data_IF_833320752243
#
_entry.id   IF_833320752243
#
_cell.length_a   1.000
_cell.length_b   1.000
_cell.length_c   1.000
_cell.angle_alpha   90.00
_cell.angle_beta   90.00
_cell.angle_gamma   90.00
#
_symmetry.space_group_name_H-M   'P 1'
#
loop_
_entity.id
_entity.type
_entity.pdbx_description
1 polymer ?
#
# COMPACT_ATOMS: atom_id res chain seq x y z
N UNK A 1 -25.84 20.55 0.29
CA UNK A 1 -24.14 19.68 1.47
C UNK A 1 -23.14 20.59 0.29
N UNK A 2 -22.09 20.30 1.09
CA UNK A 2 -20.97 21.05 0.65
C UNK A 2 -19.56 19.99 0.84
N UNK A 3 -19.25 19.42 -0.26
CA UNK A 3 -17.80 18.51 -0.35
C UNK A 3 -17.01 18.99 -1.02
N UNK A 4 -15.49 19.37 0.22
CA UNK A 4 -14.43 19.93 -0.58
C UNK A 4 -13.63 18.31 -0.77
N UNK A 5 -13.44 18.17 -1.92
CA UNK A 5 -12.33 17.38 -2.54
C UNK A 5 -10.72 17.29 -3.19
N UNK A 6 -9.89 17.06 -2.91
CA UNK A 6 -8.46 16.98 -3.39
C UNK A 6 -8.27 16.75 -4.88
N UNK A 7 -7.88 18.01 -5.11
CA UNK A 7 -7.99 17.78 -6.77
C UNK A 7 -7.50 17.39 -7.40
N UNK A 8 -6.44 16.12 -7.07
CA UNK A 8 -5.59 15.28 -7.30
C UNK A 8 -6.33 13.62 -7.11
N UNK A 9 -7.18 13.35 -6.77
CA UNK A 9 -7.74 12.32 -7.08
C UNK A 9 -8.97 12.27 -8.38
N UNK A 10 -8.23 11.12 -9.12
CA UNK A 10 -8.29 10.63 -10.55
C UNK A 10 -10.00 10.22 -10.12
N UNK A 11 -10.44 10.26 -12.14
CA UNK A 11 -11.84 9.85 -11.97
C UNK A 11 -12.97 10.47 -11.57
N UNK A 12 -12.97 11.63 -10.22
CA UNK A 12 -13.97 11.98 -9.54
C UNK A 12 -14.56 13.65 -9.71
N UNK A 13 -14.25 14.07 -10.74
CA UNK A 13 -14.82 15.41 -11.58
C UNK A 13 -16.15 15.16 -12.27
N UNK A 14 -17.35 15.49 -12.03
CA UNK A 14 -19.19 15.59 -12.77
C UNK A 14 -19.70 14.39 -11.66
N UNK A 15 -18.88 13.38 -11.19
CA UNK A 15 -19.59 12.36 -10.52
C UNK A 15 -20.58 13.10 -8.98
N UNK A 16 -19.86 13.95 -8.39
CA UNK A 16 -20.78 14.56 -6.77
C UNK A 16 -21.34 15.39 -7.29
N UNK A 17 -21.23 16.47 -8.39
CA UNK A 17 -21.56 18.08 -8.50
C UNK A 17 -23.36 18.05 -8.59
N UNK A 18 -23.67 16.95 -9.36
CA UNK A 18 -25.13 16.90 -9.54
C UNK A 18 -25.70 17.08 -8.50
N UNK A 19 -25.05 16.44 -7.13
CA UNK A 19 -25.90 16.23 -5.97
C UNK A 19 -25.40 17.40 -4.48
N UNK A 20 -24.38 17.95 -5.27
CA UNK A 20 -23.40 18.93 -3.95
C UNK A 20 -22.61 19.82 -4.47
N UNK A 21 -22.77 21.05 -3.80
CA UNK A 21 -21.76 22.03 -3.76
C UNK A 21 -20.42 21.14 -3.72
N UNK A 22 -19.61 21.29 -4.80
CA UNK A 22 -18.08 20.54 -5.17
C UNK A 22 -16.77 21.76 -5.03
N UNK A 23 -15.83 21.42 -4.08
CA UNK A 23 -15.18 22.42 -4.19
C UNK A 23 -13.64 21.83 -4.40
N UNK A 24 -13.22 21.90 -5.53
CA UNK A 24 -11.86 21.04 -5.63
C UNK A 24 -10.52 21.90 -5.54
N UNK A 25 -9.72 21.61 -4.53
CA UNK A 25 -8.90 22.30 -3.98
C UNK A 25 -7.24 21.05 -3.65
N UNK A 26 -5.89 21.84 -4.15
CA UNK A 26 -4.73 21.18 -3.25
C UNK A 26 -4.98 20.80 -2.20
N UNK A 27 -4.05 19.85 -1.73
CA UNK A 27 -4.11 19.39 0.04
C UNK A 27 -3.58 20.58 0.52
N UNK A 28 -3.20 21.26 0.19
CA UNK A 28 -2.12 22.24 0.52
C UNK A 28 -3.28 23.70 1.21
N UNK A 29 -4.55 23.79 0.49
CA UNK A 29 -5.51 24.66 0.23
C UNK A 29 -6.25 23.88 1.09
N UNK A 30 -6.53 23.04 1.69
CA UNK A 30 -7.18 22.63 2.65
C UNK A 30 -7.33 23.09 4.31
N UNK A 31 -7.78 23.83 5.00
CA UNK A 31 -7.39 24.89 5.62
C UNK A 31 -8.60 24.61 6.77
N UNK A 32 -8.82 25.13 7.68
CA UNK A 32 -9.71 25.20 8.83
C UNK A 32 -10.79 26.31 8.61
N UNK A 33 -10.43 27.20 7.29
CA UNK A 33 -11.43 28.38 7.37
C UNK A 33 -12.39 27.97 5.65
N UNK A 34 -11.60 27.13 4.84
CA UNK A 34 -12.19 26.30 3.55
C UNK A 34 -13.13 25.20 4.64
N UNK A 35 -12.46 24.54 5.60
CA UNK A 35 -13.47 23.34 5.70
C UNK A 35 -15.10 23.77 6.89
N UNK A 36 -14.71 24.63 7.41
CA UNK A 36 -15.50 25.39 8.08
C UNK A 36 -17.17 25.38 7.97
N UNK A 37 -17.58 25.37 6.78
CA UNK A 37 -18.90 25.24 6.21
C UNK A 37 -19.03 23.95 5.06
N UNK A 38 -17.93 22.77 5.41
CA UNK A 38 -17.90 21.94 4.38
C UNK A 38 -18.90 20.45 5.20
N UNK A 39 -19.71 19.89 4.58
CA UNK A 39 -20.42 18.80 5.18
C UNK A 39 -19.79 17.47 5.25
N UNK A 40 -18.56 17.72 3.87
CA UNK A 40 -17.82 15.92 3.72
C UNK A 40 -16.41 16.45 3.59
N UNK A 41 -15.78 15.64 3.33
CA UNK A 41 -14.18 16.03 3.10
C UNK A 41 -13.57 14.43 1.80
N UNK A 42 -13.10 14.47 1.17
CA UNK A 42 -12.61 13.63 -0.25
C UNK A 42 -10.95 13.94 -0.02
N UNK A 43 -10.36 13.20 0.25
CA UNK A 43 -8.83 13.49 0.76
C UNK A 43 -8.08 12.41 0.35
N UNK A 44 -7.00 12.61 0.13
CA UNK A 44 -5.47 11.79 0.03
C UNK A 44 -4.44 12.13 1.37
N UNK A 45 -2.97 11.18 1.49
CA UNK A 45 -2.38 10.97 2.23
C UNK A 45 -1.69 12.14 2.77
N UNK A 46 -1.58 13.64 2.16
CA UNK A 46 -1.09 14.56 2.50
C UNK A 46 -1.87 15.42 3.11
N UNK A 47 -3.55 15.20 3.04
CA UNK A 47 -4.50 16.24 4.33
C UNK A 47 -4.23 15.33 5.69
N UNK A 48 -3.70 16.17 6.51
CA UNK A 48 -3.89 16.14 7.81
C UNK A 48 -5.22 16.45 8.27
N UNK A 49 -5.87 15.52 8.51
CA UNK A 49 -7.44 15.34 9.35
C UNK A 49 -7.10 15.74 10.43
N UNK A 50 -6.70 16.26 11.37
CA UNK A 50 -6.16 16.79 12.89
C UNK A 50 -7.37 17.31 13.44
N UNK A 51 -7.60 18.03 14.83
CA UNK A 51 -8.41 18.38 15.34
C UNK A 51 -8.43 19.81 15.16
N UNK A 52 -6.87 20.08 14.82
CA UNK A 52 -7.17 21.78 14.40
C UNK A 52 -7.71 22.23 13.63
N UNK A 53 -8.09 21.18 11.97
CA UNK A 53 -8.05 21.33 11.31
C UNK A 53 -9.83 21.15 11.22
N UNK A 54 -10.25 20.59 11.98
CA UNK A 54 -11.86 19.98 12.14
C UNK A 54 -12.65 20.46 12.95
N UNK A 55 -11.57 20.87 14.25
CA UNK A 55 -12.54 21.48 15.11
C UNK A 55 -13.44 22.91 14.54
N UNK A 56 -14.77 22.41 15.14
CA UNK A 56 -15.76 24.05 14.98
C UNK A 56 -15.96 23.67 13.43
N UNK A 57 -16.06 22.46 12.81
CA UNK A 57 -16.22 22.91 11.32
C UNK A 57 -17.79 21.96 11.03
N UNK A 58 -18.53 21.90 10.08
CA UNK A 58 -19.37 21.25 9.92
C UNK A 58 -19.31 20.17 9.15
N UNK A 59 -18.10 19.79 9.17
CA UNK A 59 -17.71 17.99 8.85
C UNK A 59 -18.62 16.85 9.50
N UNK A 60 -19.54 16.06 8.95
CA UNK A 60 -19.68 14.90 9.75
C UNK A 60 -18.80 13.32 9.10
N UNK A 61 -18.43 13.50 7.42
CA UNK A 61 -17.63 12.42 7.11
C UNK A 61 -16.60 12.62 6.43
N UNK A 62 -15.81 11.98 5.96
CA UNK A 62 -13.93 11.92 5.76
C UNK A 62 -13.76 10.92 4.90
N UNK A 63 -13.74 10.99 3.20
CA UNK A 63 -13.26 9.28 2.85
C UNK A 63 -12.12 9.82 2.36
N UNK A 64 -11.05 8.76 2.50
CA UNK A 64 -9.72 9.10 2.13
C UNK A 64 -9.62 8.13 1.01
N UNK A 65 -9.17 8.18 -0.32
CA UNK A 65 -8.80 7.64 -1.54
C UNK A 65 -7.72 7.10 -1.72
N UNK A 66 -7.11 6.45 -0.07
CA UNK A 66 -6.11 5.80 0.06
C UNK A 66 -6.03 4.91 1.11
N UNK A 67 -5.46 3.58 0.93
CA UNK A 67 -5.47 2.83 2.22
C UNK A 67 -5.32 2.97 3.50
N UNK A 68 -3.86 3.58 3.95
CA UNK A 68 -3.84 4.52 5.32
C UNK A 68 -4.41 5.20 5.83
N UNK A 69 -4.67 5.40 7.00
CA UNK A 69 -5.84 5.95 7.96
C UNK A 69 -4.22 7.11 8.67
N UNK A 70 -3.16 6.93 8.77
CA UNK A 70 -2.19 7.56 9.71
C UNK A 70 -2.31 9.05 9.31
N UNK A 71 -2.97 9.92 8.66
CA UNK A 71 -2.84 11.12 8.26
C UNK A 71 -4.62 11.58 8.85
N UNK A 72 -5.28 10.81 9.44
CA UNK A 72 -6.69 10.82 10.28
C UNK A 72 -6.49 10.96 11.67
N UNK A 73 -6.90 11.77 12.73
CA UNK A 73 -7.26 11.72 13.85
C UNK A 73 -8.12 11.32 14.26
N UNK A 74 -8.24 9.47 14.20
CA UNK A 74 -9.43 8.68 14.24
C UNK A 74 -9.91 9.23 15.45
N UNK A 75 -9.68 9.09 16.84
CA UNK A 75 -9.86 9.68 18.07
C UNK A 75 -10.85 10.71 18.17
N UNK A 76 -10.36 11.77 17.49
CA UNK A 76 -10.44 13.39 17.39
C UNK A 76 -12.67 13.22 16.68
N UNK A 77 -11.95 12.15 15.28
CA UNK A 77 -13.10 11.76 14.73
C UNK A 77 -14.51 11.13 15.79
N UNK A 78 -14.15 9.99 16.32
CA UNK A 78 -15.23 9.82 16.78
C UNK A 78 -15.66 10.35 18.33
N UNK A 79 -14.80 11.25 18.52
CA UNK A 79 -15.37 11.82 19.87
C UNK A 79 -15.92 13.45 18.93
N UNK A 80 -15.80 13.61 17.95
CA UNK A 80 -16.77 14.67 17.01
C UNK A 80 -17.90 14.40 16.34
N UNK A 81 -17.75 12.66 16.30
CA UNK A 81 -19.05 12.28 15.82
C UNK A 81 -18.61 12.32 13.67
N UNK A 82 -17.76 12.35 13.74
CA UNK A 82 -17.39 12.39 12.07
C UNK A 82 -16.93 11.23 11.90
N UNK A 83 -18.28 10.59 10.70
CA UNK A 83 -17.39 9.38 10.44
C UNK A 83 -16.49 8.90 9.42
N UNK A 84 -15.36 8.34 9.16
CA UNK A 84 -14.07 7.77 8.22
C UNK A 84 -14.67 6.72 8.07
N UNK A 85 -14.13 6.68 6.38
CA UNK A 85 -14.03 5.77 5.29
C UNK A 85 -12.73 5.74 4.82
N UNK A 86 -12.08 4.91 4.65
CA UNK A 86 -10.64 4.29 3.33
C UNK A 86 -10.98 3.51 2.29
N UNK A 87 -10.04 3.19 1.39
CA UNK A 87 -10.34 3.09 0.47
C UNK A 87 -9.38 1.46 0.24
N UNK A 88 -9.84 0.85 1.72
CA UNK A 88 -8.89 -0.46 2.25
C UNK A 88 -8.54 -1.65 1.03
N UNK A 89 -7.50 -1.90 0.73
CA UNK A 89 -7.46 -3.02 -0.19
C UNK A 89 -7.86 -2.84 -2.16
N UNK A 90 -7.80 -1.06 -2.26
CA UNK A 90 -8.20 -0.51 -3.32
C UNK A 90 -7.46 -0.70 -4.79
N UNK A 91 -5.84 -1.27 -3.76
CA UNK A 91 -4.66 -1.41 -4.54
C UNK A 91 -4.46 -2.64 -4.24
N UNK A 92 -4.57 -3.69 -3.93
CA UNK A 92 -4.18 -4.75 -3.27
C UNK A 92 -3.65 -5.09 -4.23
N UNK A 93 -3.90 -5.30 -5.82
CA UNK A 93 -3.71 -6.56 -7.24
C UNK A 93 -2.47 -5.80 -7.67
N UNK A 94 -2.02 -4.67 -7.63
CA UNK A 94 -1.20 -3.48 -7.68
C UNK A 94 0.31 -3.88 -6.64
N UNK A 95 0.12 -4.05 -5.83
CA UNK A 95 0.70 -5.02 -4.48
C UNK A 95 1.40 -6.02 -4.90
N UNK A 96 0.26 -7.13 -4.75
CA UNK A 96 0.54 -8.21 -5.61
C UNK A 96 1.81 -8.60 -6.71
N UNK A 97 1.31 -7.45 -7.80
CA UNK A 97 2.04 -7.53 -9.28
C UNK A 97 3.47 -6.89 -8.90
N UNK A 98 3.84 -6.11 -7.52
CA UNK A 98 5.11 -5.90 -7.52
C UNK A 98 5.98 -7.25 -6.84
N UNK A 99 5.07 -7.79 -5.51
CA UNK A 99 5.48 -8.66 -4.74
C UNK A 99 5.55 -9.97 -6.13
N UNK A 100 5.17 -10.38 -6.73
CA UNK A 100 5.24 -10.71 -7.88
C UNK A 100 6.10 -11.11 -8.85
N UNK A 101 6.58 -9.93 -9.15
CA UNK A 101 8.16 -9.36 -9.55
C UNK A 101 9.09 -9.28 -9.33
N UNK A 102 9.49 -8.91 -7.71
CA UNK A 102 10.40 -9.18 -6.58
C UNK A 102 10.50 -11.07 -6.75
N UNK A 103 9.66 -11.84 -6.46
CA UNK A 103 9.69 -13.06 -6.69
C UNK A 103 10.36 -13.53 -7.71
N UNK A 104 9.77 -13.22 -8.84
CA UNK A 104 10.68 -13.97 -10.17
C UNK A 104 12.25 -13.21 -9.96
N UNK A 105 12.33 -12.48 -9.52
CA UNK A 105 13.66 -11.44 -10.01
C UNK A 105 14.61 -12.85 -8.92
N UNK A 106 14.15 -12.73 -7.89
CA UNK A 106 14.93 -13.45 -6.14
C UNK A 106 15.17 -14.73 -6.89
N UNK A 107 14.09 -15.79 -7.58
CA UNK A 107 13.84 -16.59 -7.80
C UNK A 107 15.10 -17.36 -8.91
N UNK A 108 14.79 -16.29 -10.25
CA UNK A 108 15.66 -16.32 -11.36
C UNK A 108 16.87 -15.95 -11.20
N UNK A 109 17.39 -14.83 -10.08
CA UNK A 109 19.16 -14.65 -10.17
C UNK A 109 19.61 -15.97 -9.12
N UNK A 110 18.38 -16.90 -8.10
CA UNK A 110 19.29 -17.67 -7.08
C UNK A 110 19.54 -19.33 -8.16
N UNK A 111 18.79 -19.08 -9.28
CA UNK A 111 18.99 -20.40 -10.28
C UNK A 111 17.62 -21.17 -9.33
N UNK A 112 16.99 -20.76 -8.81
CA UNK A 112 15.89 -21.66 -7.65
C UNK A 112 14.52 -22.20 -8.66
N UNK A 113 13.72 -22.72 -8.16
CA UNK A 113 12.50 -23.15 -8.02
C UNK A 113 11.73 -22.37 -7.00
N UNK A 114 10.14 -22.01 -7.26
CA UNK A 114 9.80 -21.85 -6.42
C UNK A 114 9.37 -22.61 -5.01
N UNK A 115 9.44 -24.10 -4.97
CA UNK A 115 9.13 -25.00 -4.50
C UNK A 115 10.50 -25.34 -3.44
N UNK A 116 11.50 -24.60 -3.59
CA UNK A 116 12.54 -25.09 -2.72
C UNK A 116 12.80 -23.46 -1.79
N UNK A 117 11.15 -22.84 -1.89
CA UNK A 117 11.75 -21.81 -1.18
C UNK A 117 10.46 -21.76 0.14
N UNK A 118 10.61 -21.39 1.30
CA UNK A 118 9.84 -20.80 2.10
C UNK A 118 9.77 -19.16 2.37
N UNK A 119 8.66 -19.12 1.72
CA UNK A 119 7.71 -17.78 2.04
C UNK A 119 7.18 -17.51 2.97
N UNK A 120 7.54 -16.65 4.06
CA UNK A 120 7.12 -16.02 5.11
C UNK A 120 5.97 -14.75 4.72
N UNK A 121 4.83 -14.49 4.56
CA UNK A 121 3.85 -13.48 4.73
C UNK A 121 3.57 -12.96 6.09
N UNK A 122 3.93 -11.46 6.11
CA UNK A 122 3.43 -10.92 7.50
C UNK A 122 2.18 -10.03 7.12
N UNK A 123 1.35 -9.97 7.94
CA UNK A 123 0.25 -9.26 7.64
C UNK A 123 -0.65 -10.06 6.38
N UNK A 124 -1.63 -10.46 6.98
CA UNK A 124 -2.45 -11.36 5.77
C UNK A 124 -3.88 -10.90 5.67
N UNK A 125 -3.91 -9.65 5.22
CA UNK A 125 -4.91 -8.64 5.23
C UNK A 125 -5.36 -8.88 3.51
N UNK A 126 -5.56 -7.45 3.19
CA UNK A 126 -5.98 -7.31 1.59
C UNK A 126 -5.31 -7.90 0.73
N UNK A 127 -4.10 -7.40 0.85
CA UNK A 127 -2.83 -7.62 0.05
C UNK A 127 -2.47 -9.15 0.63
N UNK A 128 -1.76 -9.21 1.78
CA UNK A 128 -0.91 -10.25 2.32
C UNK A 128 -1.76 -11.80 1.61
N UNK A 129 -3.21 -11.91 1.91
CA UNK A 129 -4.16 -13.01 1.70
C UNK A 129 -4.11 -13.18 -0.45
N UNK A 130 -3.39 -12.01 -0.93
CA UNK A 130 -3.84 -12.28 -2.54
C UNK A 130 -1.99 -13.29 -2.40
N UNK A 131 -1.29 -12.48 -2.24
CA UNK A 131 0.15 -13.07 -2.03
C UNK A 131 0.57 -14.36 -1.49
N UNK A 132 -0.30 -14.68 -0.74
CA UNK A 132 -0.27 -15.78 0.03
C UNK A 132 -1.29 -16.88 -1.31
N UNK A 133 -2.62 -16.41 -2.08
CA UNK A 133 -2.79 -17.55 -2.44
C UNK A 133 -2.12 -17.95 -3.96
N UNK A 134 -1.43 -16.39 -4.59
CA UNK A 134 -0.83 -16.71 -5.66
C UNK A 134 0.78 -17.38 -5.30
N UNK A 135 1.43 -17.15 -4.10
CA UNK A 135 2.20 -17.66 -4.22
C UNK A 135 2.14 -19.53 -3.50
N UNK A 136 1.10 -19.81 -3.03
CA UNK A 136 1.13 -21.45 -3.13
C UNK A 136 0.32 -22.11 -4.59
N UNK A 137 -0.17 -21.27 -5.20
CA UNK A 137 -0.39 -21.63 -6.94
C UNK A 137 1.14 -21.76 -7.40
N UNK A 138 1.72 -21.00 -6.79
CA UNK A 138 3.23 -20.73 -7.87
C UNK A 138 3.95 -22.28 -7.25
N UNK A 139 4.00 -22.53 -6.47
CA UNK A 139 4.36 -24.26 -5.53
C UNK A 139 5.13 -23.15 -4.21
N UNK A 140 5.39 -22.14 -4.01
CA UNK A 140 5.67 -21.97 -2.35
C UNK A 140 5.87 -22.68 -1.44
N UNK A 141 6.48 -22.79 -0.51
CA UNK A 141 5.43 -23.00 0.79
C UNK A 141 5.89 -22.01 1.24
N UNK A 142 4.89 -21.63 2.10
CA UNK A 142 3.94 -20.36 2.39
C UNK A 142 3.77 -20.96 4.01
N UNK A 143 4.25 -19.64 4.62
CA UNK A 143 3.98 -19.11 6.63
C UNK A 143 3.36 -17.92 6.40
N UNK A 144 2.67 -18.27 7.45
CA UNK A 144 1.44 -17.06 7.39
C UNK A 144 1.72 -16.37 8.97
N UNK A 145 2.33 -15.05 9.34
CA UNK A 145 1.83 -14.03 10.23
C UNK A 145 0.74 -13.27 10.58
N UNK A 146 -0.24 -13.45 11.47
CA UNK A 146 -1.11 -12.03 11.61
C UNK A 146 -1.47 -12.22 12.70
N UNK A 147 -1.36 -11.86 13.84
CA UNK A 147 -1.77 -12.30 15.09
C UNK A 147 -3.60 -11.64 15.62
N UNK A 148 -3.61 -10.59 14.77
CA UNK A 148 -5.22 -10.32 15.15
C UNK A 148 -6.14 -10.83 14.29
N UNK A 149 -5.79 -11.94 13.15
CA UNK A 149 -6.63 -12.50 11.98
C UNK A 149 -6.59 -13.96 13.25
N UNK A 150 -5.01 -14.61 13.33
CA UNK A 150 -5.31 -15.61 14.16
C UNK A 150 -6.72 -15.66 15.69
N UNK A 151 -6.12 -14.34 16.29
CA UNK A 151 -7.12 -14.24 17.53
C UNK A 151 -8.89 -14.86 16.63
N UNK A 152 -9.15 -14.16 15.96
CA UNK A 152 -10.39 -14.14 15.14
C UNK A 152 -10.89 -15.48 14.83
N UNK A 153 -9.77 -15.79 13.99
CA UNK A 153 -10.20 -17.22 13.27
C UNK A 153 -9.94 -18.37 13.31
N UNK A 154 -8.63 -18.50 14.11
CA UNK A 154 -7.45 -19.45 14.25
C UNK A 154 -6.90 -19.88 13.06
N UNK A 155 -6.62 -21.24 12.98
CA UNK A 155 -6.20 -21.52 11.74
C UNK A 155 -3.88 -21.65 11.90
N UNK A 156 -3.65 -22.38 10.60
CA UNK A 156 -2.40 -21.99 10.45
C UNK A 156 -1.83 -20.84 10.14
N UNK A 157 -1.35 -19.96 11.67
CA UNK A 157 -0.66 -18.31 11.52
C UNK A 157 0.39 -19.05 12.94
N UNK A 158 1.47 -18.14 12.15
CA UNK A 158 2.66 -18.62 13.41
C UNK A 158 3.48 -17.47 14.00
N UNK A 159 4.42 -17.78 14.96
CA UNK A 159 4.30 -15.99 15.50
C UNK A 159 5.85 -15.81 14.51
N UNK A 160 5.88 -14.63 14.96
CA UNK A 160 6.85 -13.38 13.68
C UNK A 160 8.28 -14.51 13.95
N UNK A 161 8.96 -14.23 15.34
CA UNK A 161 10.12 -15.05 15.10
C UNK A 161 10.49 -16.54 14.98
N UNK A 162 8.91 -17.22 14.55
CA UNK A 162 9.65 -18.66 13.67
C UNK A 162 9.47 -18.23 12.04
N UNK A 163 9.05 -17.41 11.72
CA UNK A 163 8.73 -16.52 10.00
C UNK A 163 10.08 -16.69 9.99
N UNK A 164 10.65 -15.73 10.98
CA UNK A 164 12.24 -15.01 11.01
C UNK A 164 12.93 -15.99 10.94
N UNK A 165 12.97 -17.57 11.38
CA UNK A 165 14.12 -18.39 11.76
C UNK A 165 13.77 -19.31 10.31
N UNK A 166 12.17 -19.05 9.82
CA UNK A 166 11.93 -20.65 9.09
C UNK A 166 12.20 -20.18 7.38
N UNK A 167 12.10 -18.87 7.15
CA UNK A 167 11.64 -17.90 6.23
C UNK A 167 12.98 -17.84 5.21
N UNK A 168 12.70 -18.68 3.74
CA UNK A 168 13.68 -18.01 3.27
C UNK A 168 13.56 -16.15 2.70
N UNK A 169 12.66 -15.88 2.10
CA UNK A 169 11.87 -14.65 2.03
C UNK A 169 10.56 -14.37 2.95
N UNK A 170 11.06 -13.12 3.21
CA UNK A 170 10.00 -12.54 4.57
C UNK A 170 9.18 -11.50 3.10
N UNK A 171 7.89 -10.81 3.28
CA UNK A 171 7.13 -10.08 2.78
C UNK A 171 6.16 -9.88 3.41
N UNK A 172 6.15 -8.06 4.28
CA UNK A 172 5.67 -7.12 4.51
C UNK A 172 4.31 -6.78 4.72
N UNK A 173 2.73 -6.96 4.80
CA UNK A 173 1.94 -6.13 4.59
C UNK A 173 1.28 -5.51 5.69
N UNK A 174 1.79 -5.34 6.75
CA UNK A 174 1.24 -4.66 7.97
C UNK A 174 0.89 -3.10 8.06
N UNK A 175 0.02 -2.73 8.70
CA UNK A 175 -0.19 -1.18 8.47
C UNK A 175 1.26 -0.76 9.74
N UNK A 176 1.51 0.61 9.79
CA UNK A 176 1.99 0.72 10.77
C UNK A 176 1.70 1.64 11.78
N UNK A 177 2.15 0.66 13.05
CA UNK A 177 1.22 1.42 14.73
C UNK A 177 2.33 0.73 15.33
N UNK A 178 2.24 1.23 16.72
CA UNK A 178 3.08 0.50 18.08
C UNK A 178 3.54 -0.59 17.78
N UNK A 179 2.46 -1.61 17.60
CA UNK A 179 2.98 -3.08 17.44
C UNK A 179 3.72 -3.51 16.47
N UNK A 180 3.97 -2.52 15.39
CA UNK A 180 4.48 -2.84 13.82
C UNK A 180 5.93 -2.03 13.72
N UNK A 181 5.84 -0.80 14.41
CA UNK A 181 7.01 -0.11 14.20
C UNK A 181 8.14 -0.78 14.87
N UNK A 182 9.49 -1.28 13.57
CA UNK A 182 10.71 -2.30 13.69
C UNK A 182 10.03 -3.23 13.65
N UNK A 183 8.95 -4.00 13.16
CA UNK A 183 8.32 -5.19 13.64
C UNK A 183 9.62 -6.04 13.35
N UNK A 184 10.71 -5.97 12.10
CA UNK A 184 11.84 -6.72 12.23
C UNK A 184 12.94 -5.88 12.01
N UNK A 185 13.70 -5.53 13.64
CA UNK A 185 14.20 -5.04 14.32
C UNK A 185 15.52 -5.56 14.06
N UNK A 186 16.92 -5.17 14.72
CA UNK A 186 18.57 -5.91 14.55
C UNK A 186 17.66 -7.39 15.34
N UNK A 187 17.61 -7.62 15.95
CA UNK A 187 17.20 -8.85 16.61
C UNK A 187 16.67 -9.81 15.77
N UNK A 188 15.77 -9.60 14.90
CA UNK A 188 14.99 -10.37 14.10
C UNK A 188 16.02 -10.44 12.43
N UNK A 189 16.49 -9.60 12.19
CA UNK A 189 17.52 -9.43 11.36
C UNK A 189 18.76 -10.23 11.76
N UNK A 190 19.08 -10.12 12.74
CA UNK A 190 20.45 -11.21 13.37
C UNK A 190 19.66 -13.07 13.44
N UNK A 191 18.90 -13.39 13.37
CA UNK A 191 17.97 -14.27 13.83
C UNK A 191 17.57 -15.00 12.31
N UNK A 192 17.97 -14.26 11.14
CA UNK A 192 17.38 -14.71 9.97
C UNK A 192 18.10 -15.43 8.96
N UNK A 193 17.46 -16.63 8.38
CA UNK A 193 18.29 -17.38 7.81
C UNK A 193 19.52 -16.81 6.87
N UNK A 194 20.84 -17.45 6.95
CA UNK A 194 21.70 -17.01 5.72
C UNK A 194 20.68 -16.89 4.34
N UNK A 195 21.55 -15.95 3.25
CA UNK A 195 21.02 -15.06 2.35
C UNK A 195 19.36 -14.86 2.25
N UNK A 196 18.57 -15.08 3.56
CA UNK A 196 17.29 -14.60 3.55
C UNK A 196 17.30 -13.26 3.12
N UNK A 197 15.96 -12.92 2.29
CA UNK A 197 15.17 -11.95 1.41
C UNK A 197 13.99 -10.70 2.22
N UNK A 198 14.19 -10.06 2.71
CA UNK A 198 13.37 -9.43 3.14
C UNK A 198 12.88 -8.44 1.73
N UNK A 199 11.11 -8.61 1.70
CA UNK A 199 10.66 -7.29 0.99
C UNK A 199 9.96 -6.62 1.60
N UNK A 200 9.89 -5.42 1.84
CA UNK A 200 8.71 -4.56 2.52
C UNK A 200 7.88 -3.70 1.14
N UNK A 201 6.79 -3.60 1.06
CA UNK A 201 6.14 -3.09 0.38
C UNK A 201 4.49 -2.24 1.32
N UNK A 202 4.61 -2.30 2.35
CA UNK A 202 3.77 -1.87 3.62
C UNK A 202 4.26 -0.15 3.95
N UNK A 203 4.98 -0.54 4.55
CA UNK A 203 5.68 0.88 5.08
C UNK A 203 6.72 0.93 5.81
N UNK A 204 7.51 1.70 5.60
CA UNK A 204 9.09 2.14 5.74
C UNK A 204 9.40 0.94 7.47
N UNK A 205 9.09 2.09 7.71
CA UNK A 205 9.16 2.01 9.39
C UNK A 205 8.90 0.16 9.96
N UNK A 206 7.76 -0.40 9.36
CA UNK A 206 8.14 -1.80 9.61
C UNK A 206 9.32 -2.43 9.95
N UNK A 207 10.23 -2.30 8.92
CA UNK A 207 11.65 -2.38 9.26
C UNK A 207 12.57 -1.44 9.51
N UNK A 208 13.63 -1.61 10.79
CA UNK A 208 14.76 -1.18 11.03
C UNK A 208 15.78 -1.06 9.93
N UNK A 209 15.58 0.22 8.76
CA UNK A 209 16.14 0.09 7.48
C UNK A 209 17.74 0.58 8.19
N UNK A 210 18.09 0.73 9.39
CA UNK A 210 19.44 1.38 10.01
C UNK A 210 20.19 -0.34 10.27
N UNK A 211 19.31 -1.09 10.74
CA UNK A 211 19.91 -2.54 11.37
C UNK A 211 19.50 -3.17 10.01
N UNK A 212 19.31 -3.22 9.15
CA UNK A 212 19.40 -4.15 7.86
C UNK A 212 20.14 -3.70 6.65
N UNK A 213 20.79 -2.58 6.50
CA UNK A 213 21.77 -1.94 6.34
C UNK A 213 23.17 -2.10 6.60
N UNK A 214 23.27 -2.49 8.11
CA UNK A 214 24.66 -2.90 8.83
C UNK A 214 24.66 -4.58 8.75
N UNK A 215 23.56 -5.10 7.72
CA UNK A 215 23.56 -6.41 7.92
C UNK A 215 24.03 -6.92 6.48
N UNK A 216 24.42 -7.92 6.69
CA UNK A 216 24.61 -9.08 5.12
C UNK A 216 23.37 -9.63 4.59
N UNK A 217 22.13 -9.39 4.67
CA UNK A 217 21.12 -9.94 4.12
C UNK A 217 20.11 -8.82 3.23
N UNK A 218 19.60 -9.40 2.21
CA UNK A 218 19.25 -9.07 0.90
C UNK A 218 17.91 -8.64 1.04
N UNK A 219 17.41 -7.35 0.74
CA UNK A 219 16.17 -6.52 0.57
C UNK A 219 15.58 -5.85 -0.72
N UNK A 220 14.81 -5.81 -0.73
CA UNK A 220 13.93 -5.06 -1.68
C UNK A 220 12.96 -4.18 -1.36
N UNK A 221 12.95 -3.16 -1.38
CA UNK A 221 12.35 -2.06 -0.85
C UNK A 221 11.37 -0.95 -1.31
N UNK A 222 10.34 -0.96 -1.99
CA UNK A 222 9.44 0.36 -2.31
C UNK A 222 8.97 1.00 -1.36
N UNK A 223 9.00 0.89 0.18
CA UNK A 223 8.69 2.10 0.98
C UNK A 223 10.19 2.18 2.26
N UNK A 224 10.27 3.49 2.44
CA UNK A 224 11.80 3.24 3.35
C UNK A 224 10.92 4.04 4.57
N UNK A 225 12.21 4.32 5.66
CA UNK A 225 12.42 5.31 6.63
C UNK A 225 12.67 6.84 6.10
N UNK A 226 12.21 7.43 6.52
CA UNK A 226 12.33 8.83 5.93
C UNK A 226 11.86 9.44 4.78
N UNK A 227 11.34 9.38 3.90
CA UNK A 227 10.24 9.30 2.71
C UNK A 227 10.15 10.75 2.79
N UNK A 228 10.63 11.66 2.07
CA UNK A 228 11.15 11.22 0.50
C UNK A 228 12.72 11.28 0.46
N UNK A 229 13.73 11.77 2.12
CA UNK A 229 14.90 12.14 1.90
C UNK A 229 15.50 9.94 2.21
N UNK A 230 15.78 9.13 1.25
CA UNK A 230 16.12 7.91 1.53
C UNK A 230 17.73 7.88 2.07
N UNK A 231 18.39 7.38 2.79
CA UNK A 231 19.28 7.35 3.28
C UNK A 231 20.35 6.67 2.16
N UNK A 232 21.19 7.00 1.43
CA UNK A 232 22.12 6.76 0.17
C UNK A 232 22.53 5.14 0.39
N UNK A 233 23.24 5.15 1.42
CA UNK A 233 23.98 3.99 1.72
C UNK A 233 22.69 2.52 1.47
N UNK A 234 21.53 2.75 2.10
CA UNK A 234 20.49 1.85 2.27
C UNK A 234 20.04 1.54 1.16
N UNK A 235 19.82 2.61 0.47
CA UNK A 235 19.28 2.76 -0.99
C UNK A 235 20.09 1.92 -2.33
N UNK A 236 21.69 2.27 -2.36
CA UNK A 236 22.61 1.80 -3.20
C UNK A 236 22.73 -0.21 -2.17
N UNK A 237 22.59 -0.33 -1.39
CA UNK A 237 22.94 -1.74 -1.38
C UNK A 237 21.52 -2.55 -1.43
N UNK A 238 20.30 -2.28 -1.65
CA UNK A 238 18.68 -2.70 -1.72
C UNK A 238 19.26 -3.78 -3.32
N UNK A 239 18.30 -4.43 -3.27
CA UNK A 239 18.45 -5.83 -4.06
C UNK A 239 17.62 -5.10 -5.46
N UNK A 240 16.61 -4.57 -4.37
CA UNK A 240 15.47 -3.88 -5.51
C UNK A 240 15.22 -2.71 -5.09
N UNK A 241 14.54 -1.24 -5.09
CA UNK A 241 14.30 -0.32 -5.23
C UNK A 241 13.41 0.43 -5.80
N UNK A 242 11.92 0.97 -5.26
CA UNK A 242 11.06 1.67 -5.77
C UNK A 242 10.42 2.86 -4.99
N UNK A 243 10.17 4.18 -5.74
CA UNK A 243 9.92 5.21 -4.96
C UNK A 243 8.74 5.16 -4.32
N UNK A 244 8.01 4.07 -3.96
CA UNK A 244 6.35 3.75 -3.27
C UNK A 244 5.48 3.96 -4.05
N UNK A 245 5.59 2.78 -5.33
CA UNK A 245 4.73 2.73 -6.18
C UNK A 245 4.13 1.51 -6.08
N UNK A 246 4.44 0.59 -5.33
CA UNK A 246 3.76 -0.68 -5.23
C UNK A 246 2.72 -0.89 -5.71
N UNK A 247 1.82 -0.13 -4.76
CA UNK A 247 0.26 -0.12 -5.14
C UNK A 247 -0.12 0.96 -6.40
N UNK A 248 0.73 1.26 -7.18
CA UNK A 248 0.03 2.43 -8.45
C UNK A 248 0.02 2.05 -9.45
N UNK A 249 -1.54 1.25 -9.54
CA UNK A 249 -2.06 1.33 -11.22
C UNK A 249 -2.90 2.07 -11.39
N UNK A 250 -3.54 1.63 -12.09
CA UNK A 250 -4.79 2.17 -12.64
C UNK A 250 -6.20 1.73 -12.23
N UNK A 251 -6.35 0.00 -12.21
CA UNK A 251 -7.33 -0.18 -11.54
C UNK A 251 -7.55 0.33 -10.02
N UNK A 252 -6.06 0.33 -9.37
CA UNK A 252 -5.94 0.53 -7.88
C UNK A 252 -6.88 2.14 -7.28
N UNK A 253 -6.07 3.30 -8.72
CA UNK A 253 -6.71 4.34 -8.02
C UNK A 253 -8.41 4.50 -8.53
N UNK A 254 -8.71 3.84 -9.85
CA UNK A 254 -9.93 3.86 -9.45
C UNK A 254 -10.92 3.28 -8.75
N UNK A 255 -10.38 2.29 -8.01
CA UNK A 255 -10.84 1.61 -6.94
C UNK A 255 -10.85 2.40 -6.12
N UNK A 256 -10.04 3.32 -5.21
CA UNK A 256 -10.06 4.22 -4.23
C UNK A 256 -10.88 5.11 -4.66
N UNK A 257 -11.31 6.00 -5.62
CA UNK A 257 -12.27 6.68 -5.97
C UNK A 257 -13.27 5.79 -5.94
N UNK A 258 -13.97 4.87 -6.33
CA UNK A 258 -15.03 4.18 -6.34
C UNK A 258 -15.75 3.93 -4.78
N UNK A 259 -14.40 3.47 -4.43
CA UNK A 259 -14.69 3.22 -2.56
C UNK A 259 -15.03 4.53 -1.92
N UNK A 260 -14.23 5.62 -2.16
CA UNK A 260 -14.65 7.03 -1.71
C UNK A 260 -16.13 7.55 -1.77
N UNK A 261 -16.70 7.45 -3.15
CA UNK A 261 -17.82 7.95 -3.67
C UNK A 261 -18.76 6.85 -2.96
N UNK A 262 -18.78 5.73 -3.18
CA UNK A 262 -19.94 5.01 -2.85
C UNK A 262 -19.89 4.86 -0.98
N UNK A 263 -18.88 5.58 -0.72
CA UNK A 263 -19.05 5.51 1.37
C UNK A 263 -19.69 7.13 1.12
N UNK A 264 -19.03 8.19 0.41
CA UNK A 264 -19.93 9.66 0.98
C UNK A 264 -21.08 9.32 0.33
N UNK A 265 -21.49 8.38 -0.89
CA UNK A 265 -23.00 7.94 -1.06
C UNK A 265 -23.84 7.18 0.02
N UNK A 266 -23.46 6.39 0.59
CA UNK A 266 -24.05 5.80 1.51
C UNK A 266 -24.28 6.50 2.40
N UNK A 267 -23.55 7.73 3.36
CA UNK A 267 -23.45 8.40 4.50
C UNK A 267 -25.13 9.35 4.14
N UNK A 268 -24.71 10.06 2.77
CA UNK A 268 -25.33 11.30 2.65
C UNK A 268 -26.85 10.68 1.61
N UNK A 269 -27.14 9.82 1.74
CA UNK A 269 -28.30 8.63 1.17
C UNK A 269 -28.10 9.24 -0.60
N UNK A 270 -26.87 9.20 -1.09
CA UNK A 270 -27.14 9.65 -2.90
C UNK A 270 -27.00 8.64 -3.45
N UNK A 271 -27.40 8.75 -4.64
CA UNK A 271 -27.56 7.86 -5.71
C UNK A 271 -26.39 7.04 -6.64
N UNK A 272 -25.36 6.97 -5.64
CA UNK A 272 -23.87 6.94 -6.12
C UNK A 272 -23.00 5.38 -5.09
N UNK A 273 -24.06 4.80 -4.73
CA UNK A 273 -23.88 3.60 -3.73
C UNK A 273 -23.25 2.17 -4.72
N UNK A 274 -23.48 2.72 -5.95
CA UNK A 274 -22.48 1.49 -6.89
C UNK A 274 -21.96 1.64 -8.09
N UNK A 275 -21.11 3.41 -7.78
CA UNK A 275 -20.64 4.14 -9.06
C UNK A 275 -19.04 3.66 -9.48
N UNK A 276 -19.07 3.63 -10.21
CA UNK A 276 -17.22 3.67 -10.74
C UNK A 276 -17.21 4.39 -12.11
N UNK A 277 -16.06 4.48 -12.40
CA UNK A 277 -15.38 5.45 -13.44
C UNK A 277 -15.68 3.98 -14.85
N UNK A 278 -16.21 4.80 -15.96
CA UNK A 278 -16.68 3.73 -16.72
C UNK A 278 -15.31 3.34 -17.91
N UNK A 279 -14.32 4.37 -17.76
CA UNK A 279 -13.40 4.56 -18.59
C UNK A 279 -12.24 3.49 -18.16
N UNK A 280 -12.21 2.86 -16.97
CA UNK A 280 -11.33 1.86 -16.59
C UNK A 280 -12.10 0.70 -16.22
N UNK A 281 -11.63 -0.04 -17.05
CA UNK A 281 -11.89 -1.68 -17.19
C UNK A 281 -11.59 -2.67 -15.87
N UNK A 282 -12.70 -3.26 -14.51
CA UNK A 282 -12.10 -3.90 -13.39
C UNK A 282 -11.03 -5.04 -13.96
N UNK A 283 -10.34 -5.00 -13.20
CA UNK A 283 -9.36 -6.56 -12.96
C UNK A 283 -10.14 -7.37 -12.91
N UNK A 284 -10.17 -8.64 -14.37
CA UNK A 284 -10.31 -9.94 -13.89
C UNK A 284 -9.75 -10.64 -13.13
N UNK A 285 -10.05 -11.46 -11.96
CA UNK A 285 -8.81 -12.16 -10.77
C UNK A 285 -8.35 -13.04 -12.08
N UNK A 286 -7.13 -13.46 -11.88
CA UNK A 286 -6.44 -15.21 -12.35
C UNK A 286 -5.79 -15.22 -11.56
N UNK A 287 -5.48 -16.54 -11.48
CA UNK A 287 -4.46 -17.61 -10.93
C UNK A 287 -3.37 -17.75 -12.15
N UNK A 288 -2.38 -17.26 -12.29
CA UNK A 288 -1.39 -17.31 -13.42
C UNK A 288 -0.72 -18.35 -12.90
N UNK A 289 -0.19 -19.27 -13.98
CA UNK A 289 1.13 -20.45 -13.43
C UNK A 289 2.22 -19.20 -13.03
N UNK A 290 3.46 -20.06 -12.85
CA UNK A 290 4.71 -19.39 -12.38
C UNK A 290 5.42 -18.97 -13.63
N UNK A 291 5.27 -20.17 -14.59
CA UNK A 291 5.73 -19.96 -15.79
C UNK A 291 5.26 -18.27 -17.12
N UNK A 292 3.94 -18.88 -16.80
CA UNK A 292 3.11 -17.64 -17.29
C UNK A 292 3.34 -16.02 -16.65
N UNK A 293 3.11 -15.51 -15.74
CA UNK A 293 3.68 -14.81 -14.72
C UNK A 293 5.39 -14.39 -15.15
N UNK A 294 5.99 -14.68 -15.20
CA UNK A 294 7.50 -14.48 -15.44
C UNK A 294 7.93 -14.49 -16.94
N UNK A 295 6.93 -15.05 -17.69
CA UNK A 295 6.89 -14.64 -19.06
C UNK A 295 6.40 -12.82 -19.25
N UNK A 296 5.65 -12.50 -18.41
CA UNK A 296 4.37 -11.53 -18.50
C UNK A 296 5.24 -10.05 -17.69
N UNK A 297 5.38 -10.33 -16.35
CA UNK A 297 5.13 -9.45 -15.12
C UNK A 297 6.17 -8.24 -15.58
N UNK A 298 7.23 -8.32 -16.33
CA UNK A 298 7.95 -7.43 -16.33
C UNK A 298 7.71 -6.00 -17.61
N UNK A 299 6.62 -6.66 -18.44
CA UNK A 299 5.40 -5.87 -19.82
C UNK A 299 4.75 -5.21 -18.79
N UNK A 300 4.16 -4.80 -17.15
CA UNK A 300 3.42 -4.99 -16.60
C UNK A 300 4.00 -4.02 -15.46
N UNK A 301 5.05 -4.56 -15.10
CA UNK A 301 5.64 -3.98 -13.56
C UNK A 301 7.38 -4.28 -13.59
N UNK A 302 8.30 -3.54 -14.35
CA UNK A 302 9.52 -3.47 -14.57
C UNK A 302 10.34 -3.42 -13.45
N UNK A 303 10.23 -3.60 -12.46
CA UNK A 303 10.70 -2.94 -10.83
C UNK A 303 12.43 -2.84 -11.25
N UNK A 304 13.11 -3.81 -12.17
CA UNK A 304 14.47 -3.14 -12.48
C UNK A 304 14.56 -1.76 -12.88
N UNK A 305 13.53 -1.59 -13.63
CA UNK A 305 13.98 -0.76 -14.70
C UNK A 305 13.88 0.77 -13.91
N UNK A 306 12.90 0.38 -12.65
CA UNK A 306 12.14 1.43 -11.69
C UNK A 306 13.64 1.71 -10.70
N UNK A 307 14.16 0.25 -10.00
CA UNK A 307 15.30 0.45 -9.17
C UNK A 307 16.21 1.32 -9.78
N UNK A 308 16.89 1.10 -11.07
CA UNK A 308 17.78 1.27 -12.01
C UNK A 308 17.85 3.07 -11.57
N UNK A 309 16.92 3.42 -12.24
CA UNK A 309 16.05 5.21 -12.11
C UNK A 309 16.43 5.57 -10.82
N UNK A 310 15.73 4.69 -9.43
CA UNK A 310 15.47 5.49 -8.24
C UNK A 310 16.99 5.67 -7.53
N UNK A 311 18.26 4.79 -8.18
CA UNK A 311 19.40 4.53 -7.60
C UNK A 311 20.27 5.80 -8.22
N UNK A 312 20.14 6.35 -9.44
CA UNK A 312 20.72 6.77 -10.31
C UNK A 312 20.19 8.57 -10.16
N UNK A 313 18.62 8.68 -9.44
CA UNK A 313 18.54 9.80 -9.01
C UNK A 313 17.45 10.02 -7.87
N UNK A 314 18.20 9.95 -6.72
CA UNK A 314 17.21 9.32 -5.16
C UNK A 314 16.39 10.91 -4.97
N UNK A 315 17.50 11.75 -5.36
CA UNK A 315 16.87 13.43 -4.85
C UNK A 315 15.39 13.55 -5.74
N UNK A 316 15.01 13.04 -6.62
CA UNK A 316 14.04 12.99 -7.43
C UNK A 316 12.74 12.02 -6.73
N UNK A 317 12.93 11.09 -5.91
CA UNK A 317 12.12 10.09 -5.17
C UNK A 317 10.17 10.84 -5.30
N UNK A 318 9.90 12.12 -4.99
CA UNK A 318 8.71 12.65 -5.16
C UNK A 318 8.37 12.94 -6.61
N UNK A 319 9.29 13.27 -7.41
CA UNK A 319 8.52 13.56 -8.98
C UNK A 319 8.55 11.99 -9.42
N UNK A 320 9.34 10.76 -9.36
CA UNK A 320 9.61 10.02 -9.48
C UNK A 320 7.60 8.86 -9.56
N UNK A 321 7.40 9.67 -8.25
CA UNK A 321 6.61 8.83 -7.57
C UNK A 321 5.32 9.79 -8.40
N UNK A 322 5.42 10.87 -8.17
CA UNK A 322 3.94 11.44 -8.21
C UNK A 322 3.85 11.99 -9.78
N UNK A 323 4.99 11.26 -10.45
CA UNK A 323 4.47 11.33 -12.26
C UNK A 323 5.01 10.15 -12.92
N UNK A 324 4.57 9.02 -11.70
CA UNK A 324 4.58 7.55 -12.40
C UNK A 324 3.35 7.38 -13.05
N UNK A 325 3.69 6.41 -14.41
CA UNK A 325 2.56 6.07 -15.06
C UNK A 325 1.66 4.79 -15.05
N UNK A 326 0.89 4.98 -13.93
CA UNK A 326 -0.27 4.05 -13.54
C UNK A 326 -0.07 2.79 -14.56
N UNK A 327 0.55 1.55 -13.90
CA UNK A 327 0.49 0.67 -14.98
C UNK A 327 -0.82 0.01 -14.55
N UNK A 328 -1.18 -0.82 -15.48
CA UNK A 328 -2.48 -2.06 -15.99
C UNK A 328 -2.42 -3.32 -14.53
N UNK A 329 -3.28 -3.50 -14.20
CA UNK A 329 -3.63 -4.83 -13.69
C UNK A 329 -3.84 -5.49 -14.35
N UNK A 330 -3.18 -6.96 -14.45
CA UNK A 330 -3.63 -8.22 -15.30
C UNK A 330 -3.91 -9.34 -15.02
N UNK A 331 -3.72 -9.49 -13.58
CA UNK A 331 -4.56 -10.80 -12.47
C UNK A 331 -4.24 -10.62 -10.68
#
# INVERSE_FOLDING_TARGET
MKVIIDSAIPFIRGVVEPYAEVVYCSEAAIDSTLVRDADALVVRTRTKCCRELLEGSKVRFIATATIGRDHIDEDYCHEAGIEVASAAGCNARGVLQWVAAALKHIVMSDGKRPDEYTLGVVGVGNVGSLVVEHARHWGFRVLMCDPPRHEREGGEFYPIDDIVRQADIITLHTPLDATTHHLINSERIASLRPKAVILNASRGAVVDNRAVAESQHRYAFDVWEDEPHLNPEILQRAMLATPHIAGYSQQGKANATTMSINALAKHFDLPLTTWRPEEVTPTTPRLLSWEEMCSTIDGYCDIMAETEILKNTPERFETLRNEYRYREEYF
#
